data_IF_074490778664
#
_entry.id   IF_074490778664
#
_cell.length_a   1.000
_cell.length_b   1.000
_cell.length_c   1.000
_cell.angle_alpha   90.00
_cell.angle_beta   90.00
_cell.angle_gamma   90.00
#
_symmetry.space_group_name_H-M   'P 1'
#
loop_
_entity.id
_entity.type
_entity.pdbx_description
1 polymer ?
#
# COMPACT_ATOMS: atom_id res chain seq x y z
N UNK A 1 -5.70 2.69 14.98
CA UNK A 1 -5.20 4.05 13.72
C UNK A 1 -3.82 3.53 13.17
N UNK A 2 -4.29 3.84 12.19
CA UNK A 2 -2.93 3.72 10.78
C UNK A 2 -2.60 5.14 10.28
N UNK A 3 -1.36 5.84 10.40
CA UNK A 3 -0.89 6.69 9.99
C UNK A 3 0.12 6.09 8.24
N UNK A 4 0.35 6.82 7.38
CA UNK A 4 1.22 6.37 6.24
C UNK A 4 1.25 7.84 5.88
N UNK A 5 2.77 8.32 4.87
CA UNK A 5 3.39 8.94 4.19
C UNK A 5 2.56 9.07 2.88
N UNK A 6 1.92 10.37 2.75
CA UNK A 6 1.87 10.83 1.13
C UNK A 6 2.99 11.23 0.25
N UNK A 7 4.48 10.41 -0.19
CA UNK A 7 5.22 11.18 -0.47
C UNK A 7 5.20 12.28 -1.77
N UNK A 8 4.08 12.04 -2.60
CA UNK A 8 3.82 13.14 -3.45
C UNK A 8 3.17 14.25 -2.68
N UNK A 9 2.53 14.57 -2.28
CA UNK A 9 1.78 15.39 -1.42
C UNK A 9 2.42 15.89 -0.18
N UNK A 10 3.64 15.25 -0.04
CA UNK A 10 4.08 16.12 0.89
C UNK A 10 3.49 16.01 2.33
N UNK A 11 2.12 14.71 2.45
CA UNK A 11 1.49 14.62 3.18
C UNK A 11 1.48 13.66 4.34
N UNK A 12 0.26 13.34 5.30
CA UNK A 12 0.50 12.62 6.04
C UNK A 12 -1.09 12.06 6.31
N UNK A 13 -1.52 10.90 5.15
CA UNK A 13 -2.89 10.33 6.01
C UNK A 13 -2.95 9.75 7.02
N UNK A 14 -3.93 9.75 7.68
CA UNK A 14 -4.64 9.75 9.38
C UNK A 14 -6.02 8.61 9.17
N UNK A 15 -5.95 7.33 9.72
CA UNK A 15 -7.02 6.47 9.68
C UNK A 15 -7.19 6.66 11.36
N UNK A 16 -8.85 6.69 11.42
CA UNK A 16 -9.03 6.25 13.35
C UNK A 16 -10.23 5.87 12.88
N UNK A 17 -10.13 4.54 13.85
CA UNK A 17 -11.80 3.84 14.01
C UNK A 17 -11.55 3.70 15.60
N UNK A 18 -13.67 4.10 15.33
CA UNK A 18 -13.44 3.71 16.87
C UNK A 18 -14.95 3.84 17.46
N UNK A 19 -15.34 4.10 18.41
CA UNK A 19 -17.08 4.23 18.71
C UNK A 19 -16.98 5.82 19.41
N UNK A 20 -18.03 6.21 19.33
CA UNK A 20 -18.11 7.40 20.24
C UNK A 20 -19.77 7.05 20.81
N UNK A 21 -20.30 7.49 21.76
CA UNK A 21 -21.70 8.00 22.18
C UNK A 21 -22.70 9.31 21.75
N UNK A 22 -23.46 8.79 20.89
CA UNK A 22 -24.29 10.01 20.48
C UNK A 22 -24.98 10.58 22.03
N UNK A 23 -24.93 11.57 22.71
CA UNK A 23 -25.59 12.11 24.31
C UNK A 23 -26.79 12.83 24.12
N UNK A 24 -26.68 13.73 23.10
CA UNK A 24 -27.80 14.76 22.55
C UNK A 24 -27.66 14.88 20.53
N UNK A 25 -29.03 15.81 21.02
CA UNK A 25 -29.88 15.51 19.53
C UNK A 25 -29.35 16.70 18.78
N UNK A 26 -29.03 16.61 17.31
CA UNK A 26 -28.34 17.72 16.44
C UNK A 26 -28.68 19.07 17.11
N UNK A 27 -28.02 20.42 17.22
CA UNK A 27 -28.27 21.32 17.51
C UNK A 27 -29.21 22.21 16.43
N UNK A 28 -28.77 21.59 15.45
CA UNK A 28 -29.32 22.45 14.00
C UNK A 28 -30.05 21.13 13.42
N UNK A 29 -31.30 21.48 13.56
CA UNK A 29 -32.33 20.38 12.95
C UNK A 29 -33.20 20.48 11.90
N UNK A 30 -33.46 22.18 11.53
CA UNK A 30 -34.13 22.62 10.48
C UNK A 30 -33.26 21.78 8.99
N UNK A 31 -32.05 21.41 8.44
CA UNK A 31 -31.25 20.71 7.97
C UNK A 31 -31.23 19.37 7.72
N UNK A 32 -31.99 18.32 8.94
CA UNK A 32 -32.04 17.21 9.36
C UNK A 32 -33.27 16.60 8.51
N UNK A 33 -32.99 16.34 6.90
CA UNK A 33 -33.81 16.19 6.17
C UNK A 33 -35.20 16.22 5.22
N UNK A 34 -35.09 17.98 5.43
CA UNK A 34 -36.56 18.47 4.95
C UNK A 34 -36.62 18.01 3.58
N UNK A 35 -36.63 16.80 2.98
CA UNK A 35 -36.78 16.08 1.98
C UNK A 35 -37.80 15.37 1.95
N UNK A 36 -38.82 15.97 2.27
CA UNK A 36 -40.61 15.14 1.95
C UNK A 36 -41.34 16.85 2.04
N UNK A 37 -41.04 17.57 1.05
CA UNK A 37 -42.74 18.63 0.80
C UNK A 37 -43.57 17.74 -0.36
N UNK A 38 -43.64 15.73 -0.11
CA UNK A 38 -44.51 15.45 -0.74
C UNK A 38 -45.92 14.85 0.51
N UNK A 39 -47.16 15.45 0.04
CA UNK A 39 -48.06 14.88 0.91
C UNK A 39 -48.82 13.61 0.11
N UNK A 40 -47.90 12.67 0.95
CA UNK A 40 -47.99 11.19 1.25
C UNK A 40 -48.60 10.65 1.81
N UNK A 41 -49.76 10.12 2.09
CA UNK A 41 -50.19 8.90 2.78
C UNK A 41 -49.40 8.28 3.63
N UNK A 42 -48.24 8.33 3.60
CA UNK A 42 -46.97 7.16 4.55
C UNK A 42 -46.45 8.54 5.26
N UNK A 43 -47.20 9.32 5.85
CA UNK A 43 -46.28 10.17 6.98
C UNK A 43 -45.73 9.32 7.77
N UNK A 44 -44.59 9.05 7.45
CA UNK A 44 -43.72 8.60 8.58
C UNK A 44 -43.65 9.23 9.75
N UNK A 45 -44.13 8.76 11.00
CA UNK A 45 -43.76 9.64 12.51
C UNK A 45 -42.63 10.14 12.27
N UNK A 46 -42.23 11.40 12.81
CA UNK A 46 -41.09 12.06 13.08
C UNK A 46 -40.61 10.99 13.73
N UNK A 47 -39.39 10.37 12.90
CA UNK A 47 -38.72 9.66 13.57
C UNK A 47 -37.38 9.89 14.76
N UNK A 48 -38.19 9.56 16.01
CA UNK A 48 -37.16 9.95 16.63
C UNK A 48 -36.05 10.12 16.62
N UNK A 49 -35.23 11.03 16.46
CA UNK A 49 -33.37 10.54 16.65
C UNK A 49 -32.99 9.73 17.58
N UNK A 50 -32.99 8.28 16.95
CA UNK A 50 -32.23 7.24 18.10
C UNK A 50 -30.72 7.86 18.79
N UNK A 51 -30.44 8.35 19.87
CA UNK A 51 -29.67 8.33 20.21
C UNK A 51 -29.03 6.76 21.08
N UNK A 52 -27.52 6.79 20.97
CA UNK A 52 -26.57 5.66 21.34
C UNK A 52 -25.09 6.00 20.66
N UNK A 53 -24.29 4.27 21.40
CA UNK A 53 -23.94 4.27 20.35
C UNK A 53 -23.49 3.80 18.91
N UNK A 54 -21.96 4.39 18.32
CA UNK A 54 -22.41 4.28 17.11
C UNK A 54 -20.26 4.08 16.96
N UNK A 55 -20.49 3.09 15.62
CA UNK A 55 -19.22 3.30 15.22
C UNK A 55 -18.79 3.81 13.94
N UNK A 56 -17.29 4.62 14.16
CA UNK A 56 -16.86 5.45 13.20
C UNK A 56 -15.35 4.81 12.12
N UNK A 57 -14.98 5.45 11.07
CA UNK A 57 -14.27 5.44 10.38
C UNK A 57 -13.43 6.72 10.20
N UNK A 58 -12.73 7.55 10.24
CA UNK A 58 -12.15 8.81 9.90
C UNK A 58 -11.14 8.79 9.51
N UNK A 59 -10.52 9.00 8.15
CA UNK A 59 -9.78 9.25 7.21
C UNK A 59 -9.49 10.84 7.38
N UNK A 60 -8.05 11.45 7.87
CA UNK A 60 -7.73 12.66 7.81
C UNK A 60 -6.34 12.69 6.71
N UNK A 61 -6.39 13.67 5.73
CA UNK A 61 -5.53 13.94 5.07
C UNK A 61 -4.33 15.60 5.82
N UNK A 62 -3.32 15.24 6.24
CA UNK A 62 -2.89 16.51 7.10
C UNK A 62 -1.14 16.73 6.34
N UNK A 63 -1.51 18.38 5.92
CA UNK A 63 -0.38 18.65 5.02
C UNK A 63 0.22 19.71 6.32
N UNK A 64 2.02 19.90 6.18
CA UNK A 64 2.74 20.36 7.16
C UNK A 64 1.97 21.77 7.03
N UNK A 65 1.52 22.73 7.46
CA UNK A 65 1.52 24.55 6.98
C UNK A 65 2.44 25.31 8.21
N UNK A 66 2.43 26.76 7.90
CA UNK A 66 3.44 27.62 8.28
C UNK A 66 3.88 27.24 9.79
N UNK A 67 4.88 27.51 10.66
CA UNK A 67 5.13 27.75 12.32
C UNK A 67 4.57 26.58 12.76
N UNK A 68 5.21 24.94 11.81
CA UNK A 68 4.71 23.99 12.45
C UNK A 68 3.46 23.69 12.87
N UNK A 69 2.12 24.50 12.02
CA UNK A 69 1.06 23.98 12.23
C UNK A 69 0.89 22.93 10.91
N UNK A 70 -0.91 22.42 11.20
CA UNK A 70 -1.02 21.11 10.40
C UNK A 70 -2.28 21.87 9.40
N UNK A 71 -2.11 21.58 8.44
CA UNK A 71 -3.81 22.05 7.61
C UNK A 71 -4.32 20.29 7.50
N UNK A 72 -5.72 20.38 7.90
CA UNK A 72 -6.22 19.46 6.98
C UNK A 72 -6.68 19.16 5.96
N UNK A 73 -5.83 18.63 4.81
CA UNK A 73 -6.44 19.01 3.20
C UNK A 73 -7.51 18.56 3.18
N UNK A 74 -7.85 17.15 3.89
CA UNK A 74 -9.71 16.50 3.54
C UNK A 74 -9.73 15.57 5.06
N UNK A 75 -10.98 15.81 4.79
CA UNK A 75 -11.64 14.90 6.43
C UNK A 75 -13.00 14.19 5.42
N UNK A 76 -12.54 12.78 5.59
CA UNK A 76 -13.48 11.98 5.53
C UNK A 76 -13.64 10.94 6.41
N UNK A 77 -15.28 11.17 7.04
CA UNK A 77 -15.80 10.66 8.08
C UNK A 77 -17.14 9.38 7.35
N UNK A 78 -17.14 8.25 8.61
CA UNK A 78 -18.23 7.27 8.15
C UNK A 78 -18.35 6.84 9.19
N UNK A 79 -19.65 6.80 9.23
CA UNK A 79 -20.37 6.13 10.78
C UNK A 79 -21.43 5.05 10.42
N UNK A 80 -21.37 3.99 10.74
CA UNK A 80 -22.00 2.84 11.00
C UNK A 80 -22.30 2.38 12.72
N UNK A 81 -23.37 1.34 12.59
CA UNK A 81 -23.25 0.57 13.35
C UNK A 81 -22.59 0.08 14.50
N UNK A 82 -22.63 0.25 15.53
CA UNK A 82 -21.64 -0.26 16.52
C UNK A 82 -21.17 -1.62 16.20
N UNK A 83 -19.83 -1.67 16.34
CA UNK A 83 -18.99 -2.76 16.28
C UNK A 83 -18.38 -3.15 17.03
N UNK A 84 -17.90 -4.32 17.76
CA UNK A 84 -16.60 -4.68 18.22
C UNK A 84 -15.45 -3.87 18.56
N UNK A 85 -14.55 -3.76 19.05
CA UNK A 85 -13.16 -3.19 18.76
C UNK A 85 -11.90 -4.14 18.44
N UNK A 86 -12.29 -5.56 18.64
CA UNK A 86 -11.45 -6.39 18.26
C UNK A 86 -11.32 -7.03 16.99
N UNK A 87 -12.78 -5.98 15.78
CA UNK A 87 -12.51 -6.21 14.17
C UNK A 87 -11.20 -5.39 13.53
N UNK A 88 -10.39 -4.42 14.47
CA UNK A 88 -9.51 -2.97 13.98
C UNK A 88 -8.63 -3.73 14.84
N UNK A 89 -8.27 -4.62 15.50
CA UNK A 89 -7.18 -5.30 15.67
C UNK A 89 -6.61 -5.76 14.73
N UNK A 90 -4.95 -5.93 14.54
CA UNK A 90 -3.96 -6.52 14.28
C UNK A 90 -4.68 -7.80 14.72
N UNK A 91 -5.24 -8.46 13.52
CA UNK A 91 -4.73 -10.25 14.15
C UNK A 91 -3.51 -10.62 14.50
N UNK A 92 -3.65 -11.18 15.93
CA UNK A 92 -2.56 -11.03 16.03
C UNK A 92 -2.50 -12.55 15.82
N UNK A 93 -1.03 -12.87 15.03
CA UNK A 93 -0.90 -14.67 13.88
C UNK A 93 -1.18 -15.41 14.88
N UNK A 94 -2.32 -16.01 14.33
CA UNK A 94 -2.52 -17.59 15.26
C UNK A 94 -1.35 -18.53 14.36
N UNK A 95 -0.74 -18.97 15.83
CA UNK A 95 0.02 -19.97 15.70
C UNK A 95 -0.77 -20.82 15.52
N UNK A 96 -0.38 -21.24 14.31
CA UNK A 96 -0.96 -22.67 13.72
C UNK A 96 -0.39 -23.68 14.84
N UNK A 97 -1.49 -24.32 15.18
CA UNK A 97 -1.41 -25.61 15.72
C UNK A 97 0.01 -26.34 15.50
N UNK A 98 1.17 -26.73 16.39
CA UNK A 98 2.10 -27.18 15.97
C UNK A 98 2.10 -28.80 15.67
N UNK A 99 1.67 -29.21 14.35
CA UNK A 99 1.57 -30.34 14.13
C UNK A 99 3.41 -30.47 13.55
N UNK A 100 3.49 -31.16 14.36
CA UNK A 100 4.83 -32.22 14.31
C UNK A 100 5.42 -31.85 12.69
N UNK A 101 6.18 -31.53 11.78
CA UNK A 101 6.84 -31.97 10.66
C UNK A 101 8.34 -31.86 11.03
N UNK A 102 8.63 -32.55 10.90
CA UNK A 102 10.52 -33.28 11.29
C UNK A 102 11.49 -32.42 10.31
N UNK A 103 12.27 -31.99 11.70
CA UNK A 103 13.61 -31.11 11.46
C UNK A 103 14.17 -31.63 10.33
N UNK A 104 14.51 -31.21 9.05
CA UNK A 104 15.34 -31.30 8.32
C UNK A 104 16.63 -30.34 8.37
N UNK A 105 18.03 -31.18 9.06
CA UNK A 105 19.01 -30.10 9.05
C UNK A 105 19.82 -29.18 8.13
N UNK A 106 19.56 -27.63 8.62
CA UNK A 106 20.52 -26.81 8.03
C UNK A 106 22.24 -27.52 8.70
N UNK A 107 23.14 -26.61 6.99
CA UNK A 107 24.40 -26.97 7.37
C UNK A 107 25.10 -25.75 7.74
N UNK A 108 25.63 -25.39 8.94
CA UNK A 108 26.12 -24.10 9.50
C UNK A 108 27.20 -23.36 8.56
N UNK A 109 27.60 -21.96 8.32
CA UNK A 109 28.81 -21.75 7.87
C UNK A 109 29.97 -21.84 8.69
N UNK A 110 31.04 -22.21 7.87
CA UNK A 110 32.53 -22.59 8.02
C UNK A 110 33.43 -21.06 7.60
N UNK A 111 34.43 -20.69 8.26
CA UNK A 111 35.23 -18.86 7.87
C UNK A 111 36.00 -19.27 6.53
N UNK A 112 36.41 -18.59 5.67
CA UNK A 112 37.56 -18.21 4.60
C UNK A 112 38.79 -18.21 5.20
N UNK A 113 39.45 -19.20 4.29
CA UNK A 113 41.12 -18.61 4.15
C UNK A 113 41.51 -18.06 2.82
N UNK A 114 42.31 -17.22 2.91
CA UNK A 114 42.85 -16.29 2.19
C UNK A 114 44.13 -17.44 1.17
N UNK A 115 44.94 -16.77 0.30
CA UNK A 115 46.04 -16.93 -0.43
C UNK A 115 46.35 -17.39 -1.82
N UNK A 116 46.46 -16.54 -2.82
CA UNK A 116 47.41 -17.27 -4.08
C UNK A 116 47.17 -17.36 -5.36
N UNK A 117 47.45 -17.05 -6.50
CA UNK A 117 47.56 -16.84 -7.69
C UNK A 117 47.99 -17.51 -8.85
N UNK A 118 47.27 -16.90 -10.02
CA UNK A 118 47.55 -17.16 -11.42
C UNK A 118 46.77 -18.23 -12.09
N UNK A 119 46.70 -18.25 -13.48
CA UNK A 119 47.26 -17.62 -15.25
C UNK A 119 45.53 -17.34 -15.84
N UNK A 120 45.84 -16.16 -16.51
CA UNK A 120 44.87 -15.99 -17.35
C UNK A 120 44.50 -17.14 -18.65
N UNK A 121 44.14 -17.23 -19.56
CA UNK A 121 43.72 -17.46 -20.48
C UNK A 121 42.52 -16.82 -21.19
N UNK A 122 42.02 -16.22 -22.59
CA UNK A 122 41.80 -16.47 -23.45
C UNK A 122 40.41 -15.71 -23.48
N UNK A 123 40.00 -14.95 -24.27
CA UNK A 123 38.77 -14.42 -24.85
C UNK A 123 38.04 -15.26 -25.60
N UNK A 124 36.53 -15.03 -26.06
CA UNK A 124 36.41 -13.66 -27.03
C UNK A 124 35.52 -13.08 -26.67
N UNK A 125 35.32 -12.05 -26.73
CA UNK A 125 34.04 -10.92 -27.26
C UNK A 125 33.03 -11.52 -28.46
N UNK A 126 31.87 -11.19 -27.54
CA UNK A 126 31.11 -11.00 -28.46
C UNK A 126 30.29 -9.94 -28.33
N UNK A 127 30.32 -9.22 -29.11
CA UNK A 127 29.81 -7.83 -29.42
C UNK A 127 28.36 -8.23 -29.81
N UNK A 128 26.98 -8.11 -28.81
CA UNK A 128 25.85 -8.11 -28.74
C UNK A 128 25.00 -6.64 -29.02
N UNK A 129 25.27 -6.33 -30.40
CA UNK A 129 23.83 -5.52 -30.07
C UNK A 129 22.88 -4.47 -28.97
N UNK A 130 23.06 -3.22 -28.88
CA UNK A 130 22.56 -2.71 -27.88
C UNK A 130 21.10 -2.45 -28.64
N UNK A 131 20.18 -3.61 -27.64
CA UNK A 131 18.73 -3.59 -27.84
C UNK A 131 18.53 -2.43 -27.24
N UNK A 132 17.50 -1.38 -27.27
CA UNK A 132 17.03 -0.21 -26.59
C UNK A 132 15.96 -0.70 -25.18
N UNK A 133 16.86 -1.42 -24.42
CA UNK A 133 15.69 -1.85 -23.41
C UNK A 133 16.29 -0.44 -21.89
N UNK A 134 15.26 -0.30 -21.49
CA UNK A 134 15.28 0.77 -20.43
C UNK A 134 16.56 0.40 -19.28
N UNK A 135 17.57 0.94 -19.41
CA UNK A 135 18.67 0.57 -18.16
C UNK A 135 18.35 1.11 -16.70
N UNK A 136 18.84 1.00 -16.00
CA UNK A 136 18.87 1.67 -14.78
C UNK A 136 19.15 2.95 -14.90
N UNK A 137 20.05 3.68 -16.04
CA UNK A 137 20.15 5.02 -16.55
C UNK A 137 19.47 5.41 -16.91
N UNK A 138 18.04 4.71 -16.93
CA UNK A 138 16.97 5.64 -17.84
C UNK A 138 15.55 5.70 -17.05
N UNK A 139 16.34 5.04 -15.80
CA UNK A 139 15.03 5.02 -14.40
C UNK A 139 14.94 6.99 -14.42
N UNK A 140 13.61 7.76 -14.10
CA UNK A 140 13.48 8.74 -13.48
C UNK A 140 13.99 9.37 -12.25
N UNK A 141 14.81 10.15 -12.74
CA UNK A 141 15.85 11.28 -11.48
C UNK A 141 15.43 10.52 -9.69
N UNK A 142 14.02 11.21 -9.53
CA UNK A 142 13.46 10.99 -8.63
C UNK A 142 13.60 9.23 -8.03
N UNK A 143 13.64 8.39 -8.85
CA UNK A 143 13.59 7.06 -8.38
C UNK A 143 14.84 6.50 -8.09
N UNK A 144 15.91 7.29 -9.28
CA UNK A 144 17.26 7.10 -9.03
C UNK A 144 17.94 7.50 -7.06
N UNK A 145 17.28 8.80 -6.99
CA UNK A 145 18.03 8.87 -5.83
C UNK A 145 16.76 8.24 -3.98
N UNK A 146 15.73 7.93 -4.59
CA UNK A 146 14.74 6.69 -3.63
C UNK A 146 15.17 5.71 -3.53
N UNK A 147 15.46 4.79 -4.33
CA UNK A 147 15.74 3.62 -4.18
C UNK A 147 17.41 3.46 -4.22
N UNK A 148 17.71 2.09 -3.48
CA UNK A 148 19.02 1.29 -3.66
C UNK A 148 19.34 0.87 -5.11
N UNK A 149 20.93 1.29 -5.52
CA UNK A 149 21.20 0.37 -6.47
C UNK A 149 20.86 -0.93 -6.53
N UNK A 150 20.37 -2.17 -5.66
CA UNK A 150 20.21 -3.21 -5.65
C UNK A 150 18.33 -3.12 -6.10
N UNK A 151 17.81 -2.15 -5.72
CA UNK A 151 16.35 -1.79 -5.80
C UNK A 151 15.97 -1.54 -7.13
N UNK A 152 16.53 -0.64 -8.04
CA UNK A 152 17.02 -0.08 -9.35
C UNK A 152 17.37 -1.01 -10.27
N UNK A 153 17.94 -2.28 -10.06
CA UNK A 153 18.58 -3.69 -10.91
C UNK A 153 17.40 -4.20 -10.81
N UNK A 154 16.38 -4.64 -9.75
CA UNK A 154 15.82 -5.44 -9.57
C UNK A 154 14.10 -4.99 -10.03
N UNK A 155 13.98 -3.44 -10.17
CA UNK A 155 13.08 -2.55 -10.96
C UNK A 155 12.84 -2.77 -12.81
N UNK A 156 14.56 -2.77 -13.14
CA UNK A 156 14.62 -2.75 -14.34
C UNK A 156 14.70 -4.38 -14.59
N UNK A 157 15.24 -5.34 -13.81
CA UNK A 157 14.68 -6.89 -14.37
C UNK A 157 13.03 -7.02 -14.49
N UNK A 158 12.17 -6.53 -13.61
CA UNK A 158 11.39 -7.04 -13.51
C UNK A 158 10.16 -6.28 -15.14
N UNK A 159 10.89 -5.06 -14.78
CA UNK A 159 10.23 -3.88 -16.29
C UNK A 159 10.31 -5.19 -17.18
N UNK A 160 11.61 -5.35 -17.60
CA UNK A 160 12.03 -6.43 -18.55
C UNK A 160 11.37 -7.33 -18.89
N UNK A 161 11.25 -7.89 -17.83
CA UNK A 161 10.33 -9.55 -18.04
C UNK A 161 8.43 -9.18 -17.99
N UNK A 162 8.08 -8.42 -17.39
CA UNK A 162 6.81 -8.56 -17.44
C UNK A 162 6.19 -7.16 -17.95
N UNK A 163 7.14 -6.82 -19.20
CA UNK A 163 6.63 -5.13 -20.01
C UNK A 163 5.32 -4.20 -19.12
N UNK A 164 5.65 -3.96 -18.06
CA UNK A 164 4.98 -3.22 -17.09
C UNK A 164 5.26 -1.96 -17.94
N UNK A 165 4.30 -0.41 -17.67
CA UNK A 165 4.91 0.76 -17.65
C UNK A 165 5.81 0.54 -16.29
N UNK A 166 6.79 2.14 -15.84
CA UNK A 166 7.38 1.67 -14.50
C UNK A 166 7.04 2.16 -13.62
N UNK A 167 5.75 2.64 -13.73
CA UNK A 167 4.95 3.23 -12.35
C UNK A 167 3.82 2.01 -11.94
N UNK A 168 3.40 1.19 -12.94
CA UNK A 168 3.04 -0.62 -12.40
C UNK A 168 4.25 -1.48 -11.85
N UNK A 169 5.37 -1.45 -12.18
CA UNK A 169 6.51 -1.98 -12.19
C UNK A 169 7.04 -1.36 -10.54
N UNK A 170 7.02 -0.37 -10.65
CA UNK A 170 7.75 0.47 -9.22
C UNK A 170 6.34 -0.16 -7.90
N UNK A 171 5.11 -0.38 -8.57
CA UNK A 171 3.81 -0.72 -7.74
C UNK A 171 4.15 -2.36 -7.57
N UNK A 172 4.21 -2.87 -8.46
CA UNK A 172 4.73 -4.18 -8.20
C UNK A 172 5.86 -4.48 -7.57
N UNK A 173 7.08 -4.21 -7.27
CA UNK A 173 7.67 -4.48 -6.62
C UNK A 173 7.78 -4.25 -5.45
N UNK A 174 6.70 -3.00 -4.95
CA UNK A 174 6.52 -2.46 -3.81
C UNK A 174 5.60 -3.08 -2.97
N UNK A 175 4.62 -3.71 -3.80
CA UNK A 175 3.66 -4.87 -2.77
C UNK A 175 4.55 -6.00 -2.78
N UNK A 176 5.32 -6.52 -3.30
CA UNK A 176 6.39 -7.92 -3.07
C UNK A 176 7.33 -7.94 -2.76
N UNK A 177 7.62 -6.43 -1.53
CA UNK A 177 8.66 -6.38 -0.99
C UNK A 177 9.74 -6.25 -0.95
N UNK A 178 10.34 -6.05 -2.40
CA UNK A 178 11.51 -6.09 -3.03
C UNK A 178 11.86 -7.05 -3.59
N UNK A 179 11.22 -8.41 -3.84
CA UNK A 179 11.79 -9.43 -3.63
C UNK A 179 11.23 -10.34 -5.16
N UNK A 180 12.16 -10.80 -6.36
CA UNK A 180 11.96 -10.57 -7.26
C UNK A 180 11.00 -11.81 -7.73
N UNK A 181 11.17 -12.99 -6.93
CA UNK A 181 9.75 -14.56 -7.01
C UNK A 181 8.79 -13.98 -6.65
N UNK A 182 8.69 -12.98 -5.86
CA UNK A 182 7.46 -12.54 -5.48
C UNK A 182 6.58 -11.85 -6.66
N UNK A 183 7.66 -10.51 -7.12
CA UNK A 183 7.23 -9.89 -8.41
C UNK A 183 6.45 -10.97 -9.27
N UNK A 184 7.32 -11.69 -9.76
CA UNK A 184 6.54 -12.55 -11.06
C UNK A 184 5.32 -13.48 -10.17
N UNK A 185 5.21 -13.89 -9.03
CA UNK A 185 3.70 -14.69 -8.71
C UNK A 185 2.60 -13.72 -9.17
N UNK A 186 3.20 -12.42 -8.19
CA UNK A 186 2.34 -11.31 -7.94
C UNK A 186 1.62 -11.09 -9.54
N UNK A 187 2.47 -10.62 -10.20
CA UNK A 187 2.17 -10.34 -12.14
C UNK A 187 1.39 -11.48 -12.49
N UNK A 188 2.27 -12.72 -12.42
CA UNK A 188 1.13 -13.72 -12.77
C UNK A 188 -0.49 -13.90 -12.44
N UNK A 189 -0.75 -13.48 -11.06
CA UNK A 189 -1.68 -13.55 -10.38
C UNK A 189 -2.94 -11.95 -11.17
N UNK A 190 -2.01 -10.92 -11.29
CA UNK A 190 -2.47 -10.03 -11.68
C UNK A 190 -2.87 -9.50 -13.12
N UNK A 191 -2.01 -10.05 -13.69
CA UNK A 191 -1.81 -10.25 -15.14
C UNK A 191 -3.20 -10.14 -16.26
N UNK A 192 -3.75 -10.47 -15.86
CA UNK A 192 -5.35 -10.48 -17.10
C UNK A 192 -6.05 -9.83 -16.28
N UNK A 193 -6.23 -9.11 -15.09
CA UNK A 193 -6.83 -7.91 -14.48
C UNK A 193 -6.16 -6.20 -14.94
N UNK A 194 -4.83 -6.81 -15.05
CA UNK A 194 -4.43 -5.00 -15.90
C UNK A 194 -4.96 -4.10 -16.54
N UNK A 195 -5.40 -3.29 -16.76
CA UNK A 195 -5.74 -1.92 -17.80
C UNK A 195 -4.43 -2.28 -18.84
N UNK A 196 -5.05 -2.13 -20.38
CA UNK A 196 -4.03 -1.50 -20.95
C UNK A 196 -3.23 -1.04 -21.26
N UNK A 197 -2.98 -0.03 -20.64
CA UNK A 197 -2.18 1.35 -19.93
C UNK A 197 -0.91 0.82 -18.72
N UNK A 198 -1.46 0.02 -18.58
CA UNK A 198 -0.15 -0.78 -17.34
C UNK A 198 0.94 -1.18 -18.47
N UNK A 199 0.95 -1.60 -19.43
CA UNK A 199 2.02 -2.00 -20.13
C UNK A 199 2.68 -1.13 -21.11
N UNK A 200 4.51 -1.13 -20.87
CA UNK A 200 4.90 0.07 -22.10
C UNK A 200 4.68 -0.39 -23.04
N UNK A 201 4.17 0.56 -24.04
CA UNK A 201 3.97 0.32 -25.41
C UNK A 201 5.08 0.13 -26.14
#
# INVERSE_FOLDING_TARGET
MEAYKIAQLGAISITLHGNFEEVAVPVDTLHVNQLSGGRGKYSHKKTKINLGWKSFDRSIVVIPGANNSMIVASDLLCVRPEADSEVFRPSQDITMPNGAVSAVPTPSPSPAPLVGPIPAMGAPVTAGVPTPGPTAADLPAELKTSLSPQQQELLVKVLIETKLSIQYGFMLCQQSNWDYLQCSMNFKSSASSLPPDAFAQ
#
